data_IF_240612352230
#
_entry.id   IF_240612352230
#
_cell.length_a   1.000
_cell.length_b   1.000
_cell.length_c   1.000
_cell.angle_alpha   90.00
_cell.angle_beta   90.00
_cell.angle_gamma   90.00
#
_symmetry.space_group_name_H-M   'P 1'
#
loop_
_entity.id
_entity.type
_entity.pdbx_description
1 polymer ?
#
# COMPACT_ATOMS: atom_id res chain seq x y z
N UNK A 1 -7.95 -19.82 20.87
CA UNK A 1 -6.34 -19.86 21.25
C UNK A 1 -6.36 -19.47 23.06
N UNK A 2 -5.60 -20.52 23.14
CA UNK A 2 -5.03 -20.23 24.95
C UNK A 2 -4.08 -18.94 25.27
N UNK A 3 -3.77 -18.46 26.38
CA UNK A 3 -2.91 -17.96 26.87
C UNK A 3 -2.75 -18.44 28.50
N UNK A 4 -1.17 -18.91 28.55
CA UNK A 4 -0.82 -19.25 29.30
C UNK A 4 -0.46 -18.45 30.49
N UNK A 5 0.03 -18.93 31.53
CA UNK A 5 0.49 -18.63 33.01
C UNK A 5 1.78 -17.36 32.53
N UNK A 6 2.53 -17.91 31.23
CA UNK A 6 3.56 -16.73 31.19
C UNK A 6 3.05 -15.56 30.04
N UNK A 7 2.06 -15.83 29.77
CA UNK A 7 1.44 -14.90 28.97
C UNK A 7 1.41 -14.88 27.48
N UNK A 8 2.31 -16.05 26.99
CA UNK A 8 2.33 -16.83 25.69
C UNK A 8 0.89 -17.33 25.01
N UNK A 9 0.93 -17.11 23.92
CA UNK A 9 -0.53 -17.49 23.12
C UNK A 9 -0.27 -18.76 22.44
N UNK A 10 -0.79 -19.82 22.67
CA UNK A 10 -0.66 -21.07 22.04
C UNK A 10 -2.24 -21.61 21.42
N UNK A 11 -2.24 -22.77 21.09
CA UNK A 11 -3.20 -23.53 20.76
C UNK A 11 -4.50 -22.82 19.67
N UNK A 12 -3.92 -22.24 18.42
CA UNK A 12 -4.83 -21.36 17.71
C UNK A 12 -5.78 -22.19 17.23
N UNK A 13 -7.07 -22.07 17.41
CA UNK A 13 -8.18 -23.11 16.64
C UNK A 13 -8.95 -22.42 15.85
N UNK A 14 -9.32 -22.44 14.95
CA UNK A 14 -10.44 -21.21 13.85
C UNK A 14 -11.60 -22.12 13.99
N UNK A 15 -12.59 -21.23 14.26
CA UNK A 15 -13.77 -22.41 14.11
C UNK A 15 -14.71 -21.24 13.21
N UNK A 16 -15.09 -21.87 12.18
CA UNK A 16 -15.91 -21.54 10.44
C UNK A 16 -17.30 -21.33 11.58
N UNK A 17 -17.65 -19.91 11.95
CA UNK A 17 -18.77 -19.78 12.76
C UNK A 17 -19.69 -19.47 11.55
N UNK A 18 -20.04 -20.48 10.65
CA UNK A 18 -21.05 -20.08 10.11
C UNK A 18 -22.29 -19.88 10.89
N UNK A 19 -22.85 -18.93 11.16
CA UNK A 19 -24.11 -18.19 11.18
C UNK A 19 -25.51 -19.03 12.19
N UNK A 20 -25.17 -19.82 12.86
CA UNK A 20 -26.01 -19.70 14.19
C UNK A 20 -27.19 -19.31 13.84
N UNK A 21 -28.15 -19.93 13.58
CA UNK A 21 -29.36 -18.75 13.87
C UNK A 21 -29.52 -17.56 13.34
N UNK A 22 -29.46 -17.26 11.76
CA UNK A 22 -29.63 -16.47 10.79
C UNK A 22 -30.09 -16.94 10.03
N UNK A 23 -31.15 -16.85 9.19
CA UNK A 23 -31.53 -16.88 7.60
C UNK A 23 -31.01 -16.89 6.61
N UNK A 24 -30.12 -15.97 6.73
CA UNK A 24 -29.26 -15.04 5.69
C UNK A 24 -27.61 -15.09 6.18
N UNK A 25 -26.74 -15.96 5.75
CA UNK A 25 -25.17 -15.49 6.10
C UNK A 25 -24.26 -15.43 4.78
N UNK A 26 -23.44 -14.62 4.31
CA UNK A 26 -23.00 -14.17 3.42
C UNK A 26 -21.53 -14.32 3.93
N UNK A 27 -21.01 -14.72 4.99
CA UNK A 27 -19.87 -15.34 5.03
C UNK A 27 -19.46 -17.20 5.08
N UNK A 28 -18.15 -16.46 3.83
CA UNK A 28 -17.49 -17.42 3.48
C UNK A 28 -16.75 -18.48 4.59
N UNK A 29 -16.73 -19.46 5.04
CA UNK A 29 -15.48 -19.69 5.48
C UNK A 29 -13.70 -19.35 5.83
N UNK A 30 -13.17 -19.15 6.29
CA UNK A 30 -11.84 -18.51 6.04
C UNK A 30 -10.99 -19.35 5.29
N UNK A 31 -10.21 -18.66 4.39
CA UNK A 31 -9.19 -19.69 3.91
C UNK A 31 -7.67 -19.87 5.04
N UNK A 32 -7.15 -20.87 4.23
CA UNK A 32 -6.02 -21.53 4.92
C UNK A 32 -5.18 -20.02 4.95
N UNK A 33 -5.17 -19.43 4.00
CA UNK A 33 -4.11 -18.10 3.72
C UNK A 33 -4.73 -16.99 5.01
N UNK A 34 -6.00 -16.61 5.23
CA UNK A 34 -6.77 -15.72 5.91
C UNK A 34 -6.70 -16.15 7.32
N UNK A 35 -6.35 -17.53 7.88
CA UNK A 35 -5.88 -17.99 8.92
C UNK A 35 -4.26 -18.06 9.19
N UNK A 36 -3.89 -17.86 8.33
CA UNK A 36 -2.37 -17.61 8.73
C UNK A 36 -2.15 -16.46 8.74
N UNK A 37 -2.70 -15.41 7.99
CA UNK A 37 -2.35 -13.83 8.06
C UNK A 37 -2.48 -13.41 9.63
N UNK A 38 -3.77 -14.07 9.86
CA UNK A 38 -4.71 -13.83 11.56
C UNK A 38 -3.24 -14.08 12.55
N UNK A 39 -2.78 -15.55 12.06
CA UNK A 39 -1.89 -16.19 13.74
C UNK A 39 -0.34 -15.11 13.04
N UNK A 40 -0.26 -15.02 12.49
CA UNK A 40 1.07 -13.98 12.27
C UNK A 40 0.86 -12.50 12.95
N UNK A 41 -0.07 -12.02 12.43
CA UNK A 41 -0.87 -10.54 12.84
C UNK A 41 -0.64 -10.86 14.74
N UNK A 42 -1.51 -11.84 14.93
CA UNK A 42 -1.67 -11.14 16.51
C UNK A 42 -0.05 -12.55 17.16
N UNK A 43 0.56 -12.97 16.71
CA UNK A 43 2.49 -13.56 17.10
C UNK A 43 2.78 -12.20 17.10
N UNK A 44 2.64 -11.39 16.03
CA UNK A 44 3.23 -9.84 16.96
C UNK A 44 3.01 -9.24 17.67
N UNK A 45 1.84 -9.05 18.56
CA UNK A 45 1.65 -8.02 19.45
C UNK A 45 2.14 -8.74 20.73
N UNK A 46 2.36 -8.01 21.57
CA UNK A 46 3.47 -8.38 22.59
C UNK A 46 2.48 -9.17 23.85
N UNK A 47 3.50 -9.58 24.57
CA UNK A 47 3.16 -10.62 25.24
C UNK A 47 1.64 -10.27 26.24
N UNK A 48 1.32 -11.14 26.63
CA UNK A 48 -0.36 -11.11 26.70
C UNK A 48 -0.58 -11.00 28.05
N UNK A 49 -1.07 -10.05 29.05
CA UNK A 49 -1.22 -10.78 30.34
C UNK A 49 -2.25 -11.34 31.22
N UNK A 50 -1.54 -12.73 31.67
CA UNK A 50 -2.67 -13.97 32.25
C UNK A 50 -3.61 -13.64 32.68
N UNK A 51 -4.58 -14.40 32.37
CA UNK A 51 -6.02 -14.21 33.55
C UNK A 51 -5.59 -14.62 34.97
N UNK A 52 -6.02 -13.85 36.06
CA UNK A 52 -5.41 -14.41 37.56
C UNK A 52 -6.86 -14.59 38.26
N UNK A 53 -6.66 -15.99 38.87
CA UNK A 53 -7.59 -16.21 40.12
C UNK A 53 -7.32 -16.31 41.42
N UNK A 54 -7.65 -15.99 42.36
CA UNK A 54 -7.23 -15.61 43.44
C UNK A 54 -5.76 -15.42 43.80
N UNK A 55 -5.35 -14.33 43.11
CA UNK A 55 -3.93 -13.66 43.25
C UNK A 55 -2.67 -14.68 42.03
N UNK A 56 -3.19 -15.92 41.40
CA UNK A 56 -2.27 -16.53 41.11
C UNK A 56 -2.64 -16.44 39.80
N UNK A 57 -1.27 -16.54 38.44
CA UNK A 57 -1.84 -16.35 37.18
C UNK A 57 -2.33 -17.56 36.91
N UNK A 58 -3.19 -17.61 35.71
CA UNK A 58 -4.24 -19.21 34.90
C UNK A 58 -4.27 -18.99 33.97
N UNK A 59 -4.03 -20.38 33.22
CA UNK A 59 -3.78 -19.93 31.60
C UNK A 59 -5.81 -19.98 31.29
N UNK A 60 -5.86 -19.24 30.28
CA UNK A 60 -7.25 -18.81 29.87
C UNK A 60 -7.61 -18.90 28.05
N UNK A 61 -8.51 -19.71 27.93
CA UNK A 61 -9.15 -19.33 26.41
C UNK A 61 -10.01 -18.24 26.01
N UNK A 62 -9.59 -17.89 25.15
CA UNK A 62 -9.97 -16.56 24.61
C UNK A 62 -11.05 -17.14 23.18
N UNK A 63 -11.80 -16.91 22.81
CA UNK A 63 -12.77 -16.46 21.74
C UNK A 63 -12.77 -15.11 21.11
N UNK A 64 -11.76 -15.17 19.84
CA UNK A 64 -11.81 -13.93 19.38
C UNK A 64 -13.02 -13.58 17.87
N UNK A 65 -13.69 -12.81 17.69
CA UNK A 65 -14.39 -13.07 16.68
C UNK A 65 -14.16 -11.77 15.49
N UNK A 66 -14.11 -12.00 14.37
CA UNK A 66 -13.82 -10.84 13.70
C UNK A 66 -14.03 -10.89 12.24
N UNK A 67 -14.82 -9.90 11.54
CA UNK A 67 -15.27 -9.95 10.40
C UNK A 67 -14.39 -9.13 9.69
N UNK A 68 -13.95 -10.02 9.06
CA UNK A 68 -12.63 -9.37 7.69
C UNK A 68 -13.20 -9.36 6.20
N UNK A 69 -13.21 -8.06 6.06
CA UNK A 69 -13.87 -7.87 4.79
C UNK A 69 -12.95 -8.42 3.02
N UNK A 70 -13.87 -9.54 3.17
CA UNK A 70 -12.44 -10.67 2.34
C UNK A 70 -12.29 -10.04 1.14
N UNK A 71 -13.19 -9.23 0.07
CA UNK A 71 -13.00 -8.12 -1.25
C UNK A 71 -11.40 -7.30 -0.71
N UNK A 72 -11.21 -6.48 0.57
CA UNK A 72 -9.85 -5.79 0.73
C UNK A 72 -9.07 -7.11 0.84
N UNK A 73 -9.04 -8.17 1.59
CA UNK A 73 -7.93 -8.72 1.85
C UNK A 73 -7.52 -9.71 0.20
N UNK A 74 -8.42 -10.45 -0.38
CA UNK A 74 -8.60 -10.59 -2.15
C UNK A 74 -7.44 -9.46 -2.97
N UNK A 75 -8.06 -8.48 -2.99
CA UNK A 75 -7.70 -7.45 -3.67
C UNK A 75 -6.21 -7.40 -3.38
N UNK A 76 -5.77 -6.81 -2.20
CA UNK A 76 -4.33 -7.24 -1.86
C UNK A 76 -3.76 -8.42 -2.06
N UNK A 77 -3.92 -9.46 -1.69
CA UNK A 77 -3.05 -10.29 -2.66
C UNK A 77 -3.22 -10.85 -4.12
N UNK A 78 -3.96 -9.96 -4.79
CA UNK A 78 -3.86 -10.63 -5.89
C UNK A 78 -2.94 -8.91 -6.93
N UNK A 79 -2.28 -7.87 -5.86
CA UNK A 79 -1.69 -7.06 -6.68
C UNK A 79 -1.20 -6.29 -5.26
N UNK A 80 0.47 -6.18 -5.55
CA UNK A 80 1.01 -5.04 -4.67
C UNK A 80 0.96 -3.99 -5.62
N UNK A 81 0.93 -2.36 -4.56
CA UNK A 81 0.99 -1.67 -5.31
C UNK A 81 2.02 -0.88 -5.72
N UNK A 82 1.91 0.21 -6.90
CA UNK A 82 3.05 0.89 -7.04
C UNK A 82 4.04 1.42 -5.99
N UNK A 83 4.99 1.41 -5.90
CA UNK A 83 5.57 2.60 -4.86
C UNK A 83 6.63 2.93 -5.50
N UNK A 84 6.70 4.46 -4.45
CA UNK A 84 7.86 5.08 -4.88
C UNK A 84 8.52 5.55 -3.68
N UNK A 85 10.34 5.14 -3.82
CA UNK A 85 10.56 5.11 -2.07
C UNK A 85 10.65 4.47 -1.17
N UNK A 86 9.45 3.36 -1.50
CA UNK A 86 8.69 2.89 -0.07
C UNK A 86 7.69 3.13 0.02
N UNK A 87 6.69 4.91 -0.58
CA UNK A 87 5.82 5.18 -0.35
C UNK A 87 4.61 5.46 -1.30
N UNK A 88 3.42 5.59 -0.82
CA UNK A 88 2.09 6.05 -2.07
C UNK A 88 2.92 6.89 -2.75
N UNK A 89 2.89 7.11 -4.35
CA UNK A 89 3.96 7.97 -5.40
C UNK A 89 2.95 9.48 -5.62
N UNK A 90 1.58 9.06 -5.10
CA UNK A 90 0.73 10.54 -4.98
C UNK A 90 1.76 11.29 -3.81
N UNK A 91 1.98 11.20 -2.98
CA UNK A 91 2.56 11.96 -1.89
C UNK A 91 4.00 12.12 -2.40
N UNK A 92 4.56 10.48 -2.21
CA UNK A 92 6.02 10.13 -2.28
C UNK A 92 7.26 11.09 -3.75
N UNK A 93 6.89 10.97 -4.51
CA UNK A 93 6.84 11.20 -5.99
C UNK A 93 6.41 12.22 -6.47
N UNK A 94 5.71 13.48 -5.56
CA UNK A 94 5.15 14.40 -5.85
C UNK A 94 5.92 15.51 -4.98
N UNK A 95 6.26 14.98 -3.54
CA UNK A 95 7.33 16.03 -2.94
C UNK A 95 8.77 15.57 -3.64
N UNK A 96 8.97 14.78 -3.38
CA UNK A 96 10.51 14.57 -4.33
C UNK A 96 10.82 15.38 -5.66
N UNK A 97 9.92 14.86 -6.29
CA UNK A 97 9.78 15.85 -7.78
C UNK A 97 9.81 17.56 -7.37
N UNK A 98 9.08 17.70 -7.04
CA UNK A 98 8.46 19.21 -6.49
C UNK A 98 9.64 19.80 -6.12
N UNK A 99 10.71 19.45 -5.26
CA UNK A 99 11.74 19.64 -4.62
C UNK A 99 12.76 19.98 -5.68
N UNK A 100 13.15 18.79 -6.94
CA UNK A 100 13.73 18.88 -7.62
C UNK A 100 13.58 19.76 -9.73
N UNK A 101 12.07 20.02 -9.16
CA UNK A 101 11.85 21.23 -10.54
C UNK A 101 12.62 21.98 -10.20
N UNK A 102 13.10 22.49 -11.59
CA UNK A 102 13.64 24.18 -11.75
C UNK A 102 13.04 24.68 -12.53
N UNK A 103 12.51 26.08 -11.58
CA UNK A 103 11.40 27.10 -12.13
C UNK A 103 12.66 27.90 -12.23
N UNK A 104 12.96 28.28 -13.35
CA UNK A 104 13.91 29.84 -13.66
C UNK A 104 13.06 30.72 -13.44
N UNK A 105 13.70 31.85 -13.36
CA UNK A 105 13.07 33.43 -13.27
C UNK A 105 12.72 33.51 -14.69
N UNK A 106 13.51 32.90 -15.80
CA UNK A 106 12.92 33.20 -17.33
C UNK A 106 11.62 32.91 -17.28
N UNK A 107 11.23 31.89 -17.07
CA UNK A 107 9.44 31.31 -16.94
C UNK A 107 8.92 32.06 -16.21
N UNK A 108 9.05 32.56 -14.89
CA UNK A 108 8.16 34.07 -14.31
C UNK A 108 8.64 35.26 -14.69
N UNK A 109 9.08 35.81 -15.03
CA UNK A 109 9.46 36.77 -16.15
C UNK A 109 8.35 37.21 -17.30
N UNK A 110 8.29 35.78 -17.81
CA UNK A 110 7.78 36.12 -18.92
C UNK A 110 6.10 35.81 -19.15
N UNK A 111 5.76 35.63 -18.04
CA UNK A 111 4.38 34.98 -17.24
C UNK A 111 4.20 33.33 -17.83
N UNK A 112 4.58 32.63 -17.80
CA UNK A 112 4.50 31.32 -18.57
C UNK A 112 4.27 30.35 -17.44
N UNK A 113 2.61 30.36 -17.02
CA UNK A 113 2.29 29.83 -15.67
C UNK A 113 1.14 28.40 -16.44
N UNK A 114 1.15 27.58 -15.79
CA UNK A 114 -0.28 26.85 -16.11
C UNK A 114 0.20 25.35 -15.84
N UNK A 115 -0.62 24.39 -16.29
CA UNK A 115 -0.10 22.84 -15.78
C UNK A 115 0.24 22.64 -16.75
N UNK A 116 1.40 21.62 -16.36
CA UNK A 116 2.23 20.71 -16.69
C UNK A 116 1.27 19.40 -16.70
N UNK A 117 1.25 18.22 -17.77
CA UNK A 117 0.42 16.94 -17.30
C UNK A 117 1.27 16.10 -18.32
N UNK A 118 1.83 15.15 -17.46
CA UNK A 118 3.14 14.24 -18.64
C UNK A 118 2.55 12.34 -18.10
N UNK A 119 2.24 11.94 -18.72
CA UNK A 119 2.00 10.19 -18.86
C UNK A 119 3.26 9.68 -18.62
N UNK A 120 3.81 8.50 -17.72
CA UNK A 120 5.02 7.76 -17.99
C UNK A 120 4.67 6.31 -17.95
N UNK A 121 5.93 5.30 -18.10
CA UNK A 121 5.59 3.95 -17.20
C UNK A 121 6.45 3.53 -16.80
N UNK A 122 6.19 2.88 -15.71
CA UNK A 122 6.98 2.32 -14.66
C UNK A 122 7.33 0.46 -15.56
N UNK A 123 7.82 0.31 -15.69
CA UNK A 123 8.73 -0.66 -16.62
C UNK A 123 8.33 -1.85 -15.38
N UNK A 124 7.93 -3.00 -15.50
CA UNK A 124 8.26 -4.59 -14.17
C UNK A 124 10.18 -4.39 -14.02
N UNK A 125 10.90 -4.00 -14.71
CA UNK A 125 11.87 -3.70 -14.04
C UNK A 125 12.36 -2.56 -12.88
N UNK A 126 11.64 -1.78 -12.85
CA UNK A 126 12.02 -0.51 -12.39
C UNK A 126 12.04 1.03 -12.89
N UNK A 127 12.85 0.52 -14.27
CA UNK A 127 12.73 1.40 -15.36
C UNK A 127 11.64 2.43 -15.66
N UNK A 128 11.91 3.58 -15.94
CA UNK A 128 10.88 4.81 -16.23
C UNK A 128 11.21 5.07 -17.66
N UNK A 129 10.46 4.94 -18.45
CA UNK A 129 10.21 5.25 -19.87
C UNK A 129 8.69 6.07 -20.07
N UNK A 130 9.01 7.64 -20.50
CA UNK A 130 8.44 8.72 -21.18
C UNK A 130 7.06 8.09 -22.38
N UNK A 131 6.02 8.53 -21.39
CA UNK A 131 4.78 8.18 -22.81
C UNK A 131 4.68 9.65 -23.30
N UNK A 132 3.81 10.16 -23.16
CA UNK A 132 2.72 11.57 -24.00
C UNK A 132 3.26 12.63 -22.61
N UNK A 133 3.58 14.18 -23.38
CA UNK A 133 3.17 15.25 -22.37
C UNK A 133 1.46 15.29 -23.19
N UNK A 134 0.64 15.28 -22.15
CA UNK A 134 -0.79 15.59 -22.25
C UNK A 134 -1.10 16.63 -22.11
N UNK A 135 -0.41 17.88 -21.15
CA UNK A 135 -0.77 19.27 -21.33
C UNK A 135 0.68 19.64 -21.18
N UNK A 136 1.00 21.04 -21.58
CA UNK A 136 2.15 21.80 -21.00
C UNK A 136 1.83 23.19 -21.75
N UNK A 137 1.87 24.51 -20.84
CA UNK A 137 1.89 25.73 -21.33
C UNK A 137 2.91 26.27 -22.13
N UNK A 138 4.50 25.67 -22.01
CA UNK A 138 5.59 26.13 -22.29
C UNK A 138 6.78 24.30 -22.75
N UNK A 139 7.25 24.19 -24.17
CA UNK A 139 7.71 22.91 -23.80
C UNK A 139 9.44 22.76 -23.55
N UNK A 140 10.02 23.62 -23.13
CA UNK A 140 10.80 23.68 -21.80
C UNK A 140 10.60 23.43 -20.29
N UNK A 141 9.01 24.02 -20.12
CA UNK A 141 8.48 23.27 -19.13
C UNK A 141 8.07 21.73 -18.84
N UNK A 142 7.97 21.24 -20.03
CA UNK A 142 7.61 20.02 -20.24
C UNK A 142 9.17 19.28 -20.36
N UNK A 143 10.19 19.85 -20.98
CA UNK A 143 11.12 19.35 -20.98
C UNK A 143 11.86 19.07 -19.51
N UNK A 144 11.84 20.33 -18.48
CA UNK A 144 11.94 20.25 -17.03
C UNK A 144 11.52 18.92 -16.38
N UNK A 145 10.03 18.90 -16.16
CA UNK A 145 9.34 17.82 -16.03
C UNK A 145 9.78 16.66 -16.24
N UNK A 146 10.00 16.58 -17.72
CA UNK A 146 10.74 14.93 -17.98
C UNK A 146 12.18 14.52 -17.59
N UNK A 147 12.93 15.61 -17.54
CA UNK A 147 13.95 15.22 -17.03
C UNK A 147 13.61 15.23 -15.25
N UNK A 148 12.60 15.61 -14.58
CA UNK A 148 12.74 15.19 -13.33
C UNK A 148 12.57 13.59 -13.28
N UNK A 149 11.56 13.34 -13.90
CA UNK A 149 10.61 12.32 -14.29
C UNK A 149 11.74 11.06 -14.22
N UNK A 150 12.78 11.45 -15.75
CA UNK A 150 13.62 10.32 -15.80
C UNK A 150 14.66 10.41 -14.67
N UNK A 151 14.94 11.21 -13.97
CA UNK A 151 15.84 11.20 -12.42
C UNK A 151 15.60 10.76 -11.54
N UNK A 152 14.16 10.24 -11.75
CA UNK A 152 13.33 9.42 -10.76
C UNK A 152 13.57 8.09 -10.47
N UNK A 153 14.39 7.40 -12.19
CA UNK A 153 15.20 6.04 -12.12
C UNK A 153 15.48 5.17 -10.79
N UNK A 154 15.18 3.97 -10.10
CA UNK A 154 16.07 3.34 -9.23
C UNK A 154 15.13 3.53 -8.00
N UNK A 155 14.16 4.02 -7.58
CA UNK A 155 13.39 5.20 -7.03
C UNK A 155 12.01 4.26 -6.49
N UNK A 156 11.20 3.22 -7.95
CA UNK A 156 10.27 3.02 -8.01
C UNK A 156 10.06 1.41 -7.87
N UNK A 157 9.09 0.86 -7.31
CA UNK A 157 9.04 -0.78 -7.16
C UNK A 157 7.92 -0.73 -7.77
N UNK A 158 7.59 -1.71 -8.78
CA UNK A 158 7.00 -1.93 -10.02
C UNK A 158 5.41 -2.65 -9.16
N UNK A 159 4.38 -2.31 -9.72
CA UNK A 159 3.23 -2.71 -9.10
C UNK A 159 3.51 -4.51 -9.97
N UNK A 160 2.91 -5.29 -8.89
CA UNK A 160 2.79 -6.73 -8.95
C UNK A 160 1.38 -7.13 -9.16
N UNK A 161 1.03 -8.00 -9.96
CA UNK A 161 -0.14 -8.87 -9.94
C UNK A 161 0.10 -10.27 -9.63
N UNK A 162 -0.63 -10.91 -8.65
CA UNK A 162 0.28 -12.78 -8.30
C UNK A 162 1.49 -12.85 -8.16
N UNK A 163 2.42 -11.70 -7.63
CA UNK A 163 3.66 -11.82 -7.75
C UNK A 163 4.25 -11.63 -9.31
N UNK A 164 3.59 -11.05 -10.55
CA UNK A 164 4.33 -10.78 -11.27
C UNK A 164 4.60 -9.30 -11.47
N UNK A 165 5.93 -8.71 -11.73
CA UNK A 165 5.90 -7.44 -12.42
C UNK A 165 5.06 -6.95 -13.38
N UNK A 166 4.36 -6.04 -13.27
CA UNK A 166 3.48 -5.58 -14.16
C UNK A 166 4.19 -3.69 -14.84
N UNK A 167 3.99 -3.82 -15.80
CA UNK A 167 4.08 -2.47 -16.46
C UNK A 167 3.06 -1.16 -15.92
N UNK A 168 3.42 -0.38 -15.38
CA UNK A 168 2.31 0.76 -15.06
C UNK A 168 2.28 1.98 -15.48
N UNK A 169 1.23 2.29 -15.78
CA UNK A 169 1.10 3.95 -16.54
C UNK A 169 0.92 4.62 -14.93
N UNK A 170 1.65 6.16 -14.82
CA UNK A 170 1.46 6.76 -13.99
C UNK A 170 1.46 8.78 -14.44
N UNK A 171 0.51 9.20 -14.13
CA UNK A 171 0.49 10.44 -14.82
C UNK A 171 0.63 12.15 -13.82
N UNK A 172 1.98 12.67 -14.11
CA UNK A 172 2.33 13.20 -12.74
C UNK A 172 1.96 14.58 -13.70
N UNK A 173 1.23 15.46 -12.46
CA UNK A 173 0.47 17.03 -12.77
C UNK A 173 1.00 17.74 -12.09
N UNK A 174 1.76 19.03 -12.28
CA UNK A 174 2.01 19.72 -11.53
C UNK A 174 1.60 21.35 -12.18
N UNK A 175 1.76 22.11 -11.13
CA UNK A 175 1.38 23.88 -11.96
C UNK A 175 2.08 24.66 -11.67
N UNK A 176 2.48 25.53 -12.57
CA UNK A 176 3.31 26.37 -12.03
C UNK A 176 3.18 27.74 -12.17
N UNK A 177 2.95 28.72 -11.35
CA UNK A 177 2.69 29.73 -10.74
C UNK A 177 3.42 30.83 -10.73
#
# INVERSE_FOLDING_TARGET
FTVDTAGRVDGWRFLDNTCQGRDKCDAEPATERTKQLVTEALGRLEAWTPARKDGLSVSYTWRLTMRLPVEKIAKRQEADPLLFMGGDPDETFHEWARVRLRYDERFSSRGVAGLVHVRFYIEPDGKVTIGEVLSSPDEKLAREVIRVIRASKGHWVPRRVRGVPQRTAYEYRINFT
#
